data_IF_981654747706
#
_entry.id   IF_981654747706
#
_cell.length_a   1.000
_cell.length_b   1.000
_cell.length_c   1.000
_cell.angle_alpha   90.00
_cell.angle_beta   90.00
_cell.angle_gamma   90.00
#
_symmetry.space_group_name_H-M   'P 1'
#
loop_
_entity.id
_entity.type
_entity.pdbx_description
1 polymer ?
#
# COMPACT_ATOMS: atom_id res chain seq x y z
N UNK A 1 -10.58 14.19 -60.91
CA UNK A 1 -10.33 13.21 -60.37
C UNK A 1 -8.99 13.48 -59.78
N UNK A 2 -9.41 13.44 -58.23
CA UNK A 2 -8.10 13.52 -56.92
C UNK A 2 -7.83 12.96 -56.12
N UNK A 3 -6.77 12.68 -56.14
CA UNK A 3 -5.95 11.67 -55.47
C UNK A 3 -6.80 11.66 -53.84
N UNK A 4 -7.03 10.65 -53.12
CA UNK A 4 -7.56 10.14 -51.99
C UNK A 4 -8.95 10.65 -51.51
N UNK A 5 -9.60 11.45 -52.95
CA UNK A 5 -11.16 11.46 -52.87
C UNK A 5 -11.88 10.56 -53.94
N UNK A 6 -12.82 9.93 -51.96
CA UNK A 6 -13.47 8.55 -52.97
C UNK A 6 -15.38 9.44 -52.68
N UNK A 7 -15.81 8.81 -53.71
CA UNK A 7 -17.28 9.43 -53.51
C UNK A 7 -18.49 7.93 -52.81
N UNK A 8 -19.19 7.79 -52.73
CA UNK A 8 -20.29 6.79 -51.39
C UNK A 8 -21.49 7.49 -51.78
N UNK A 9 -22.31 6.72 -52.44
CA UNK A 9 -24.04 6.69 -52.25
C UNK A 9 -25.06 6.53 -51.00
N UNK A 10 -25.64 7.58 -50.54
CA UNK A 10 -25.82 7.17 -49.37
C UNK A 10 -27.58 5.67 -48.90
N UNK A 11 -27.85 5.37 -50.12
CA UNK A 11 -28.66 4.38 -49.87
C UNK A 11 -27.70 2.84 -50.41
N UNK A 12 -26.58 2.67 -50.37
CA UNK A 12 -25.50 1.36 -50.87
C UNK A 12 -23.85 2.09 -49.65
N UNK A 13 -24.03 2.87 -48.68
CA UNK A 13 -23.24 3.16 -47.91
C UNK A 13 -21.89 1.95 -47.78
N UNK A 14 -21.36 2.12 -47.93
CA UNK A 14 -20.41 0.75 -47.82
C UNK A 14 -19.28 0.98 -46.65
N UNK A 15 -19.22 0.12 -45.45
CA UNK A 15 -17.99 0.14 -44.43
C UNK A 15 -17.26 0.56 -44.49
N UNK A 16 -16.10 -0.26 -45.54
CA UNK A 16 -14.95 -0.53 -46.31
C UNK A 16 -14.54 0.98 -46.28
N UNK A 17 -16.01 2.22 -47.22
CA UNK A 17 -14.94 3.28 -47.67
C UNK A 17 -15.51 4.28 -46.17
N UNK A 18 -16.01 4.14 -45.45
CA UNK A 18 -16.25 4.80 -44.33
C UNK A 18 -15.58 4.53 -43.12
N UNK A 19 -14.82 3.14 -43.34
CA UNK A 19 -14.18 2.84 -41.90
C UNK A 19 -12.86 2.30 -42.56
N UNK A 20 -11.84 2.55 -43.81
CA UNK A 20 -11.08 1.62 -44.02
C UNK A 20 -9.99 0.81 -43.00
N UNK A 21 -9.96 -0.52 -43.20
CA UNK A 21 -9.00 -0.99 -41.80
C UNK A 21 -9.46 -0.99 -40.70
N UNK A 22 -10.64 -0.94 -40.19
CA UNK A 22 -11.07 -0.47 -39.33
C UNK A 22 -11.49 0.37 -38.04
N UNK A 23 -10.85 1.57 -38.70
CA UNK A 23 -10.81 3.19 -38.21
C UNK A 23 -12.06 3.80 -38.43
N UNK A 24 -12.69 3.93 -37.06
CA UNK A 24 -13.41 5.12 -37.24
C UNK A 24 -13.15 6.45 -37.14
N UNK A 25 -13.95 7.19 -37.86
CA UNK A 25 -13.70 8.35 -38.30
C UNK A 25 -13.12 8.95 -39.37
N UNK A 26 -13.67 9.05 -40.62
CA UNK A 26 -13.68 9.64 -41.47
C UNK A 26 -13.68 11.14 -42.22
N UNK A 27 -13.38 11.85 -42.52
CA UNK A 27 -13.91 13.37 -43.01
C UNK A 27 -14.78 13.33 -43.83
N UNK A 28 -15.94 13.21 -43.80
CA UNK A 28 -17.25 12.84 -44.80
C UNK A 28 -17.77 14.21 -45.43
N UNK A 29 -17.85 14.47 -46.52
CA UNK A 29 -18.81 15.72 -47.10
C UNK A 29 -20.06 15.16 -47.41
N UNK A 30 -20.69 16.01 -47.01
CA UNK A 30 -22.76 15.58 -47.21
C UNK A 30 -22.60 16.69 -48.31
N UNK A 31 -23.61 16.18 -49.36
CA UNK A 31 -25.09 17.18 -49.81
C UNK A 31 -26.14 17.54 -48.74
N UNK A 32 -26.71 18.20 -49.01
CA UNK A 32 -27.90 18.42 -48.17
C UNK A 32 -29.06 17.20 -48.48
N UNK A 33 -29.51 16.85 -49.59
CA UNK A 33 -30.50 15.98 -50.09
C UNK A 33 -29.56 14.67 -49.22
N UNK A 34 -28.56 13.91 -49.28
CA UNK A 34 -27.62 13.16 -49.14
C UNK A 34 -28.07 12.93 -47.52
N UNK A 35 -27.67 14.35 -47.00
CA UNK A 35 -27.90 13.85 -45.32
C UNK A 35 -29.51 13.68 -44.69
N UNK A 36 -30.30 14.71 -45.84
CA UNK A 36 -31.47 14.46 -45.60
C UNK A 36 -32.15 12.82 -45.61
N UNK A 37 -32.10 11.90 -46.76
CA UNK A 37 -32.03 10.97 -46.41
C UNK A 37 -31.49 9.77 -46.15
N UNK A 38 -30.27 9.93 -44.66
CA UNK A 38 -29.89 9.38 -44.17
C UNK A 38 -30.68 9.36 -42.82
N UNK A 39 -31.63 9.58 -42.48
CA UNK A 39 -32.54 9.29 -42.09
C UNK A 39 -34.17 8.80 -42.11
N UNK A 40 -34.15 8.73 -43.60
CA UNK A 40 -35.19 7.99 -43.94
C UNK A 40 -34.48 6.51 -44.08
N UNK A 41 -32.97 6.29 -43.95
CA UNK A 41 -32.18 4.89 -44.57
C UNK A 41 -32.22 4.23 -43.19
N UNK A 42 -32.29 5.30 -42.00
CA UNK A 42 -31.72 4.35 -40.89
C UNK A 42 -32.80 4.46 -39.93
N UNK A 43 -33.55 5.61 -39.57
CA UNK A 43 -35.35 6.30 -38.95
C UNK A 43 -34.23 7.08 -37.53
N UNK A 44 -34.69 7.43 -36.64
CA UNK A 44 -34.53 7.89 -35.51
C UNK A 44 -34.13 6.88 -34.08
N UNK A 45 -33.54 7.20 -33.02
CA UNK A 45 -33.66 6.61 -31.76
C UNK A 45 -34.54 6.23 -31.13
N UNK A 46 -35.79 6.68 -31.74
CA UNK A 46 -37.14 6.54 -31.41
C UNK A 46 -38.27 5.73 -32.26
N UNK A 47 -37.45 6.31 -33.53
CA UNK A 47 -38.42 5.37 -34.84
C UNK A 47 -37.68 4.69 -35.40
N UNK A 48 -38.44 3.54 -36.17
CA UNK A 48 -37.68 2.56 -36.88
C UNK A 48 -37.37 2.82 -38.05
N UNK A 49 -36.33 2.03 -38.99
CA UNK A 49 -36.48 2.85 -40.34
C UNK A 49 -37.45 2.98 -41.30
N UNK A 50 -37.40 3.71 -42.16
CA UNK A 50 -39.02 3.59 -43.05
C UNK A 50 -38.27 3.32 -44.79
N UNK A 51 -36.95 3.01 -45.06
CA UNK A 51 -36.73 2.10 -45.94
C UNK A 51 -36.14 0.89 -46.13
N UNK A 52 -35.82 0.56 -44.51
CA UNK A 52 -34.98 -0.79 -44.03
C UNK A 52 -35.51 -1.65 -43.55
N UNK A 53 -36.49 -2.61 -43.82
CA UNK A 53 -37.70 -3.24 -43.43
C UNK A 53 -36.94 -4.15 -42.02
N UNK A 54 -38.29 -3.83 -40.73
CA UNK A 54 -37.18 -4.54 -39.55
C UNK A 54 -36.02 -3.96 -38.87
N UNK A 55 -35.38 -2.66 -39.59
CA UNK A 55 -34.64 -2.30 -38.61
C UNK A 55 -34.88 -1.10 -38.09
N UNK A 56 -34.16 -1.15 -36.50
CA UNK A 56 -34.17 -0.21 -36.15
C UNK A 56 -32.27 0.33 -35.59
N UNK A 57 -32.35 1.29 -35.09
CA UNK A 57 -30.60 1.63 -34.87
C UNK A 57 -30.79 1.34 -33.09
N UNK A 58 -29.55 0.95 -33.36
CA UNK A 58 -29.09 0.33 -31.76
C UNK A 58 -28.95 0.88 -30.78
N UNK A 59 -29.80 0.53 -29.60
CA UNK A 59 -29.52 1.39 -28.70
C UNK A 59 -28.40 0.94 -27.46
N UNK A 60 -27.90 2.21 -27.14
CA UNK A 60 -26.36 1.80 -26.34
C UNK A 60 -26.81 1.91 -25.07
N UNK A 61 -25.83 1.05 -24.36
CA UNK A 61 -26.00 0.76 -22.61
C UNK A 61 -26.36 1.53 -22.00
N UNK A 62 -25.96 2.90 -22.49
CA UNK A 62 -26.12 4.17 -21.42
C UNK A 62 -26.49 5.56 -22.16
N UNK A 63 -27.67 6.09 -21.32
CA UNK A 63 -28.33 7.04 -22.62
C UNK A 63 -27.32 8.39 -22.20
N UNK A 64 -26.47 8.58 -21.37
CA UNK A 64 -25.43 9.55 -21.09
C UNK A 64 -23.92 8.76 -21.30
N UNK A 65 -23.27 9.48 -22.27
CA UNK A 65 -21.91 8.52 -22.13
C UNK A 65 -20.84 9.32 -21.11
N UNK A 66 -21.00 10.78 -20.62
CA UNK A 66 -20.86 11.65 -20.14
C UNK A 66 -20.20 10.91 -18.19
N UNK A 67 -19.65 9.98 -17.96
CA UNK A 67 -19.54 9.30 -16.95
C UNK A 67 -18.98 10.27 -15.63
N UNK A 68 -17.72 11.24 -16.05
CA UNK A 68 -17.39 12.15 -15.39
C UNK A 68 -18.46 13.48 -14.76
N UNK A 69 -19.42 13.93 -15.40
CA UNK A 69 -20.69 14.48 -14.93
C UNK A 69 -21.73 13.73 -13.90
N UNK A 70 -21.73 12.36 -14.35
CA UNK A 70 -22.30 11.79 -13.16
C UNK A 70 -21.64 11.47 -12.07
N UNK A 71 -20.94 11.27 -12.65
CA UNK A 71 -20.53 10.63 -10.67
C UNK A 71 -19.81 12.41 -9.51
N UNK A 72 -19.72 13.54 -10.60
CA UNK A 72 -19.92 14.76 -9.94
C UNK A 72 -21.12 14.88 -9.36
N UNK A 73 -22.04 14.40 -9.90
CA UNK A 73 -23.54 15.16 -9.62
C UNK A 73 -23.53 15.15 -8.24
N UNK A 74 -24.71 16.18 -7.77
CA UNK A 74 -24.95 16.25 -5.96
C UNK A 74 -25.71 15.00 -5.88
N UNK A 75 -26.11 13.96 -6.40
CA UNK A 75 -27.22 13.32 -6.52
C UNK A 75 -25.89 11.90 -6.33
N UNK A 76 -25.08 11.82 -6.62
CA UNK A 76 -24.14 10.84 -6.18
C UNK A 76 -23.22 11.10 -5.32
N UNK A 77 -22.81 12.77 -5.36
CA UNK A 77 -21.68 12.57 -4.60
C UNK A 77 -22.00 12.94 -2.95
N UNK A 78 -23.39 12.79 -2.49
CA UNK A 78 -24.16 13.43 -1.52
C UNK A 78 -24.37 11.90 -0.58
N UNK A 79 -24.46 10.67 -1.49
CA UNK A 79 -24.27 9.55 -0.79
C UNK A 79 -23.07 8.77 -1.04
N UNK A 80 -21.85 9.50 -1.23
CA UNK A 80 -20.90 8.22 -1.61
C UNK A 80 -20.00 8.76 -0.23
N UNK A 81 -19.75 7.85 0.39
CA UNK A 81 -18.64 7.93 1.71
C UNK A 81 -17.62 8.71 1.20
N UNK A 82 -16.68 9.70 2.23
CA UNK A 82 -15.65 10.39 2.01
C UNK A 82 -14.61 8.70 1.54
N UNK A 83 -13.24 9.47 1.04
CA UNK A 83 -12.18 9.01 0.50
C UNK A 83 -11.57 8.45 1.45
N UNK A 84 -11.40 7.20 1.48
CA UNK A 84 -10.28 6.43 2.68
C UNK A 84 -9.04 6.99 2.44
N UNK A 85 -7.95 7.17 3.10
CA UNK A 85 -6.77 7.23 3.09
C UNK A 85 -6.10 6.15 2.63
N UNK A 86 -4.92 6.67 1.67
CA UNK A 86 -4.14 5.22 1.25
C UNK A 86 -3.93 4.74 2.39
N UNK A 87 -2.67 3.15 2.63
CA UNK A 87 -2.53 2.88 3.67
C UNK A 87 -0.80 3.42 3.40
N UNK A 88 -0.49 3.80 4.87
CA UNK A 88 0.55 4.34 4.84
C UNK A 88 1.81 3.76 4.46
N UNK A 89 2.73 4.12 3.31
CA UNK A 89 3.79 3.50 2.98
C UNK A 89 4.71 2.94 3.74
N UNK A 90 5.36 2.40 4.56
CA UNK A 90 6.07 2.03 5.61
C UNK A 90 7.53 2.37 5.29
N UNK A 91 8.04 3.21 5.38
CA UNK A 91 9.42 3.98 5.57
C UNK A 91 10.46 2.09 5.69
N UNK A 92 11.63 1.92 5.46
CA UNK A 92 12.74 0.97 5.80
C UNK A 92 12.79 1.05 6.75
N UNK A 93 12.53 0.13 7.16
CA UNK A 93 12.63 -0.58 8.83
C UNK A 93 13.58 -0.31 9.59
N UNK A 94 14.19 0.35 10.07
CA UNK A 94 15.33 0.66 10.76
C UNK A 94 15.53 -0.15 12.24
N UNK A 95 17.00 -0.29 12.49
CA UNK A 95 16.91 -1.43 14.02
C UNK A 95 17.13 -0.24 14.74
N UNK A 96 15.83 -1.03 15.97
CA UNK A 96 15.48 0.00 17.09
C UNK A 96 17.05 -0.29 18.12
N UNK A 97 17.50 -1.80 18.10
CA UNK A 97 18.70 -1.73 18.79
C UNK A 97 19.79 -0.63 18.32
N UNK A 98 20.16 -0.35 17.48
CA UNK A 98 21.21 0.53 16.79
C UNK A 98 20.75 2.13 16.41
N UNK A 99 19.18 2.00 16.21
CA UNK A 99 18.69 3.46 16.45
C UNK A 99 18.09 4.15 17.48
N UNK A 100 18.86 5.03 18.29
CA UNK A 100 17.95 5.35 20.22
C UNK A 100 16.90 6.04 19.47
N UNK A 101 16.56 6.78 18.96
CA UNK A 101 14.82 7.37 18.23
C UNK A 101 13.76 6.41 18.29
N UNK A 102 14.19 5.66 17.33
CA UNK A 102 13.41 4.44 17.46
C UNK A 102 13.06 3.66 18.56
N UNK A 103 14.26 3.20 18.90
CA UNK A 103 14.07 2.56 20.65
C UNK A 103 13.45 3.53 21.09
N UNK A 104 13.80 4.40 21.46
CA UNK A 104 12.37 5.47 22.11
C UNK A 104 11.43 5.30 22.27
N UNK A 105 10.74 5.74 20.66
CA UNK A 105 9.35 5.45 20.64
C UNK A 105 9.00 4.19 20.84
N UNK A 106 9.48 2.73 20.59
CA UNK A 106 8.89 1.69 20.89
C UNK A 106 9.00 1.74 22.54
N UNK A 107 9.75 2.18 23.52
CA UNK A 107 10.26 2.17 24.52
C UNK A 107 10.10 3.19 25.75
N UNK A 108 9.04 3.71 25.77
CA UNK A 108 9.39 4.92 26.67
C UNK A 108 10.67 4.99 27.32
N UNK A 109 10.64 3.89 28.27
CA UNK A 109 11.16 4.28 29.70
C UNK A 109 12.66 3.73 29.30
N UNK A 110 13.22 3.59 27.95
CA UNK A 110 15.00 3.33 27.17
C UNK A 110 15.55 4.61 27.89
N UNK A 111 14.96 5.70 27.81
CA UNK A 111 15.59 6.90 27.88
C UNK A 111 16.49 7.28 29.30
N UNK A 112 15.24 7.41 30.25
CA UNK A 112 15.52 7.27 31.98
C UNK A 112 16.96 5.92 31.87
N UNK A 113 15.99 4.48 31.54
CA UNK A 113 16.97 3.75 31.92
C UNK A 113 18.22 3.64 31.28
N UNK A 114 18.71 3.86 30.04
CA UNK A 114 20.14 4.32 30.04
C UNK A 114 20.84 5.32 30.61
N UNK A 115 20.20 6.58 30.78
CA UNK A 115 20.38 7.56 32.16
C UNK A 115 20.98 7.04 33.37
N UNK A 116 20.29 5.59 34.16
CA UNK A 116 20.59 5.18 35.34
C UNK A 116 21.76 4.64 34.90
N UNK A 117 21.67 3.46 33.73
CA UNK A 117 23.21 2.74 33.53
C UNK A 117 24.28 3.46 33.45
N UNK A 118 23.99 4.96 33.08
CA UNK A 118 25.13 5.98 32.41
C UNK A 118 25.83 5.97 33.81
N UNK A 119 24.80 6.54 34.99
CA UNK A 119 25.00 6.84 35.81
C UNK A 119 25.76 5.99 37.02
N UNK A 120 25.85 4.69 37.13
CA UNK A 120 25.88 3.50 37.94
C UNK A 120 27.10 3.50 37.52
N UNK A 121 27.59 3.13 35.75
CA UNK A 121 28.83 3.21 35.09
C UNK A 121 30.26 4.04 35.26
N UNK A 122 29.46 4.72 36.15
CA UNK A 122 31.10 6.25 36.44
C UNK A 122 31.87 4.68 37.56
N UNK A 123 33.25 5.36 37.07
CA UNK A 123 34.22 4.38 37.86
C UNK A 123 34.06 5.15 39.60
N UNK A 124 33.53 6.20 39.98
CA UNK A 124 33.58 6.45 41.44
C UNK A 124 32.66 5.40 41.98
N UNK A 125 31.56 4.98 41.44
CA UNK A 125 30.07 3.80 41.81
C UNK A 125 31.04 2.99 41.63
N UNK A 126 31.71 2.36 40.78
CA UNK A 126 32.39 1.07 40.33
C UNK A 126 32.97 0.81 41.10
N UNK A 127 34.06 2.04 41.84
CA UNK A 127 34.75 1.39 43.44
C UNK A 127 34.42 1.25 44.33
N UNK A 128 33.01 2.26 44.40
CA UNK A 128 32.56 2.15 45.97
C UNK A 128 31.84 0.40 45.94
N UNK A 129 31.14 -0.22 44.59
CA UNK A 129 30.31 -1.25 44.67
C UNK A 129 31.75 -2.39 44.82
N UNK A 130 32.46 -2.78 44.43
CA UNK A 130 33.98 -3.19 44.49
C UNK A 130 34.50 -3.20 46.01
N UNK A 131 34.57 -2.07 46.61
CA UNK A 131 34.95 -2.08 48.07
C UNK A 131 33.77 -2.58 49.19
N UNK A 132 32.54 -2.43 49.11
CA UNK A 132 32.00 -2.98 49.49
C UNK A 132 31.53 -4.23 49.17
N UNK A 133 31.81 -4.97 48.04
CA UNK A 133 31.90 -6.50 47.39
C UNK A 133 33.12 -6.77 47.77
N UNK A 134 34.16 -6.16 48.56
CA UNK A 134 35.41 -6.99 49.18
C UNK A 134 34.98 -6.95 50.77
N UNK A 135 34.07 -5.77 50.87
CA UNK A 135 34.07 -5.72 52.76
C UNK A 135 33.14 -6.98 53.34
N UNK A 136 31.80 -7.06 52.03
CA UNK A 136 30.69 -8.37 52.29
C UNK A 136 32.13 -9.76 52.54
N UNK A 137 32.66 -9.35 51.16
CA UNK A 137 33.40 -11.12 50.97
C UNK A 137 34.67 -11.07 51.75
N UNK A 138 34.98 -10.37 52.84
CA UNK A 138 36.48 -10.43 53.83
C UNK A 138 34.87 -11.06 55.08
N UNK A 139 33.53 -10.55 55.25
CA UNK A 139 33.15 -11.21 56.36
C UNK A 139 32.12 -12.49 56.37
N UNK A 140 32.32 -12.47 55.11
CA UNK A 140 31.34 -14.03 54.92
C UNK A 140 32.41 -15.04 54.12
N UNK A 141 33.22 -14.59 53.93
CA UNK A 141 34.57 -16.22 53.06
C UNK A 141 35.23 -16.65 54.12
N UNK A 142 34.64 -17.11 55.24
CA UNK A 142 34.76 -18.00 56.53
C UNK A 142 34.36 -19.42 55.84
N UNK A 143 33.20 -19.26 54.96
CA UNK A 143 32.94 -20.14 54.79
C UNK A 143 34.21 -21.54 54.04
N UNK A 144 35.13 -20.70 53.30
CA UNK A 144 36.28 -21.49 52.64
C UNK A 144 37.35 -22.39 53.44
N UNK A 145 37.44 -21.39 54.40
CA UNK A 145 38.67 -22.17 55.58
C UNK A 145 37.35 -23.37 56.41
N UNK A 146 36.11 -23.04 56.43
CA UNK A 146 35.71 -24.00 57.12
C UNK A 146 35.18 -24.98 56.55
N UNK A 147 35.04 -24.50 55.08
CA UNK A 147 34.43 -25.90 54.15
C UNK A 147 35.73 -27.18 54.29
N UNK A 148 36.73 -26.02 53.87
CA UNK A 148 38.04 -26.86 53.74
C UNK A 148 38.69 -27.80 55.03
N UNK A 149 38.78 -27.11 55.83
CA UNK A 149 38.40 -27.98 57.40
C UNK A 149 37.85 -29.26 57.42
N UNK A 150 36.09 -29.12 57.03
CA UNK A 150 35.77 -30.05 56.87
C UNK A 150 35.52 -30.82 56.21
N UNK A 151 36.61 -30.80 54.91
CA UNK A 151 36.40 -31.48 53.94
C UNK A 151 37.95 -32.34 54.23
N UNK A 152 38.99 -31.91 54.84
CA UNK A 152 40.03 -32.48 55.15
C UNK A 152 39.93 -33.54 56.40
N UNK A 153 39.16 -33.25 57.21
CA UNK A 153 38.85 -34.19 58.57
C UNK A 153 37.84 -35.45 58.15
N UNK A 154 37.11 -34.91 57.22
CA UNK A 154 36.28 -36.61 56.74
C UNK A 154 37.44 -36.87 56.19
N UNK A 155 38.31 -36.51 55.29
CA UNK A 155 39.40 -37.34 54.29
C UNK A 155 40.38 -38.14 55.71
N UNK A 156 40.55 -37.90 56.36
CA UNK A 156 41.14 -38.17 57.73
C UNK A 156 40.72 -38.96 58.46
N UNK A 157 39.52 -38.78 58.66
CA UNK A 157 38.86 -40.14 59.29
C UNK A 157 38.45 -41.48 58.21
N UNK A 158 38.35 -41.33 57.09
CA UNK A 158 38.55 -42.26 56.31
C UNK A 158 39.76 -43.04 56.03
N UNK A 159 40.69 -42.53 56.21
CA UNK A 159 42.20 -42.62 56.24
C UNK A 159 42.61 -44.13 57.37
N UNK A 160 41.63 -43.58 58.69
CA UNK A 160 41.89 -44.27 59.71
C UNK A 160 41.26 -45.39 59.40
N UNK A 161 40.09 -45.76 58.35
CA UNK A 161 39.06 -46.45 58.65
C UNK A 161 39.62 -48.08 57.75
N UNK A 162 40.53 -47.62 56.98
CA UNK A 162 41.24 -48.61 56.29
C UNK A 162 43.04 -49.19 56.77
#
# INVERSE_FOLDING_TARGET
NIPGVETACVTRLNLLKVAPGGTLGRLVIWTEGAFKKLSEMYGTLKSGAPQKKGYHLLRAQMENADISRIINSTEVQSVLRPKLEAPKKFALKRNALKNKEVMEKLNPAFAEAKLLRGQSATPEKRKAREAASKEHNKKHKRGEETFYKKLMTAFEAKAKEG
#
